data_IF_712624976533
#
_entry.id   IF_712624976533
#
_cell.length_a   1.000
_cell.length_b   1.000
_cell.length_c   1.000
_cell.angle_alpha   90.00
_cell.angle_beta   90.00
_cell.angle_gamma   90.00
#
_symmetry.space_group_name_H-M   'P 1'
#
loop_
_entity.id
_entity.type
_entity.pdbx_description
1 polymer ?
#
# COMPACT_ATOMS: atom_id res chain seq x y z
N UNK A 1 16.01 2.11 -5.66
CA UNK A 1 14.69 1.64 -6.47
C UNK A 1 14.34 0.38 -6.31
N UNK A 2 13.13 0.15 -6.04
CA UNK A 2 12.72 -1.42 -6.26
C UNK A 2 12.20 -1.62 -7.83
N UNK A 3 12.97 -2.41 -8.15
CA UNK A 3 12.44 -2.71 -9.51
C UNK A 3 11.24 -3.10 -9.72
N UNK A 4 10.43 -3.17 -11.32
CA UNK A 4 9.32 -3.45 -11.79
C UNK A 4 8.54 -4.66 -11.52
N UNK A 5 9.52 -5.77 -11.65
CA UNK A 5 9.24 -7.37 -11.16
C UNK A 5 8.86 -7.17 -9.44
N UNK A 6 9.71 -6.30 -8.90
CA UNK A 6 9.83 -6.58 -7.54
C UNK A 6 8.08 -5.92 -6.91
N UNK A 7 8.11 -4.60 -7.75
CA UNK A 7 6.53 -4.16 -7.32
C UNK A 7 5.47 -4.90 -7.75
N UNK A 8 5.44 -5.63 -9.01
CA UNK A 8 4.22 -6.52 -9.16
C UNK A 8 4.15 -7.79 -8.58
N UNK A 9 5.47 -8.18 -7.86
CA UNK A 9 5.73 -9.50 -6.77
C UNK A 9 4.79 -9.06 -5.33
N UNK A 10 4.85 -7.63 -5.22
CA UNK A 10 4.23 -6.70 -3.70
C UNK A 10 3.00 -6.55 -4.30
N UNK A 11 2.52 -6.01 -5.26
CA UNK A 11 0.71 -6.34 -5.57
C UNK A 11 0.49 -7.38 -5.71
N UNK A 12 0.89 -8.24 -6.05
CA UNK A 12 0.16 -9.81 -6.48
C UNK A 12 0.24 -10.56 -4.84
N UNK A 13 1.07 -10.35 -3.72
CA UNK A 13 1.06 -10.88 -2.53
C UNK A 13 -0.17 -9.66 -1.67
N UNK A 14 -0.36 -8.53 -2.25
CA UNK A 14 -1.37 -7.92 -1.61
C UNK A 14 -2.68 -8.13 -1.72
N UNK A 15 -2.83 -9.02 -3.33
CA UNK A 15 -4.45 -9.32 -3.95
C UNK A 15 -4.94 -8.28 -4.99
N UNK A 16 -3.51 -7.33 -5.15
CA UNK A 16 -3.76 -6.54 -6.57
C UNK A 16 -3.98 -7.12 -7.61
N UNK A 17 -4.64 -7.11 -8.55
CA UNK A 17 -4.52 -7.32 -10.07
C UNK A 17 -3.43 -7.44 -10.97
N UNK A 18 -2.68 -7.98 -11.37
CA UNK A 18 -1.15 -7.45 -11.82
C UNK A 18 -1.16 -7.91 -13.73
N UNK A 19 -1.26 -7.15 -14.37
CA UNK A 19 -1.18 -7.57 -15.54
C UNK A 19 0.22 -8.70 -15.64
N UNK A 20 -0.24 -9.33 -16.62
CA UNK A 20 0.82 -10.71 -17.19
C UNK A 20 2.10 -9.61 -17.70
N UNK A 21 3.21 -10.31 -17.65
CA UNK A 21 4.45 -10.16 -17.89
C UNK A 21 4.76 -10.02 -19.52
N UNK A 22 4.43 -9.21 -20.62
CA UNK A 22 4.59 -9.73 -22.03
C UNK A 22 6.37 -10.50 -21.78
N UNK A 23 5.75 -12.01 -22.61
CA UNK A 23 7.50 -12.75 -22.46
C UNK A 23 8.43 -12.34 -23.57
N UNK A 24 8.12 -11.52 -24.62
CA UNK A 24 8.83 -10.87 -26.11
C UNK A 24 9.08 -9.79 -25.68
N UNK A 25 10.64 -9.58 -24.90
CA UNK A 25 10.82 -8.33 -24.82
C UNK A 25 11.34 -7.14 -26.27
N UNK A 26 11.42 -8.36 -27.66
CA UNK A 26 11.26 -7.22 -28.83
C UNK A 26 9.98 -6.04 -28.92
N UNK A 27 9.27 -6.74 -28.23
CA UNK A 27 7.97 -5.27 -28.38
C UNK A 27 8.69 -4.22 -27.17
N UNK A 28 9.60 -3.72 -27.62
CA UNK A 28 10.08 -2.44 -26.91
C UNK A 28 9.17 -1.45 -25.61
N UNK A 29 7.80 -1.48 -26.84
CA UNK A 29 6.46 -0.56 -26.35
C UNK A 29 5.84 -1.28 -25.61
N UNK A 30 5.77 -2.56 -25.58
CA UNK A 30 4.71 -3.85 -24.45
C UNK A 30 5.80 -3.81 -23.34
N UNK A 31 6.85 -3.99 -23.10
CA UNK A 31 7.59 -3.62 -22.28
C UNK A 31 7.61 -2.59 -21.37
N UNK A 32 7.42 -1.11 -21.68
CA UNK A 32 7.35 -0.48 -21.34
C UNK A 32 6.01 0.35 -21.07
N UNK A 33 5.23 -0.22 -21.46
CA UNK A 33 3.68 0.10 -21.50
C UNK A 33 3.22 -0.69 -19.80
N UNK A 34 3.76 -2.10 -19.55
CA UNK A 34 3.65 -3.23 -18.92
C UNK A 34 4.60 -2.33 -17.53
N UNK A 35 5.46 -1.91 -17.63
CA UNK A 35 6.26 -1.31 -16.94
C UNK A 35 5.55 -0.22 -15.80
N UNK A 36 4.52 0.64 -16.68
CA UNK A 36 3.85 2.13 -16.52
C UNK A 36 2.78 1.17 -15.84
N UNK A 37 2.02 0.65 -16.70
CA UNK A 37 0.63 0.05 -15.72
C UNK A 37 1.40 -0.23 -14.40
N UNK A 38 2.51 -1.44 -13.61
CA UNK A 38 2.70 -1.62 -12.67
C UNK A 38 3.06 -0.46 -11.61
N UNK A 39 3.83 0.66 -12.17
CA UNK A 39 3.98 1.93 -11.30
C UNK A 39 2.69 2.62 -11.12
N UNK A 40 1.83 2.92 -12.12
CA UNK A 40 0.61 3.32 -11.99
C UNK A 40 -0.26 2.24 -10.53
N UNK A 41 -0.39 0.79 -10.41
CA UNK A 41 -1.04 0.03 -9.55
C UNK A 41 -0.18 0.37 -8.14
N UNK A 42 1.39 0.68 -7.81
CA UNK A 42 2.11 0.48 -7.17
C UNK A 42 1.73 2.06 -6.47
N UNK A 43 1.84 3.02 -7.13
CA UNK A 43 1.39 4.37 -6.58
C UNK A 43 0.42 4.44 -5.84
N UNK A 44 -0.59 3.91 -6.37
CA UNK A 44 -2.32 3.44 -5.59
C UNK A 44 -2.10 2.94 -4.32
N UNK A 45 -1.77 1.76 -4.94
CA UNK A 45 -1.49 0.70 -3.84
C UNK A 45 -0.70 1.64 -2.31
N UNK A 46 1.04 1.61 -2.82
CA UNK A 46 1.22 2.80 -1.65
C UNK A 46 0.76 3.81 -0.67
N UNK A 47 -0.23 4.89 -1.88
CA UNK A 47 -1.24 6.00 -1.06
C UNK A 47 -2.23 4.86 -0.55
N UNK A 48 -3.05 3.92 -0.90
CA UNK A 48 -4.34 3.54 0.46
C UNK A 48 -3.32 3.00 1.24
N UNK A 49 -2.59 2.19 1.31
CA UNK A 49 -1.71 1.95 2.36
C UNK A 49 -1.45 2.93 3.36
N UNK A 50 -0.84 3.82 2.84
CA UNK A 50 -0.36 5.25 3.96
C UNK A 50 -1.50 5.43 4.62
N UNK A 51 -3.01 6.16 3.77
CA UNK A 51 -3.97 6.38 4.07
C UNK A 51 -4.02 5.17 5.40
N UNK A 52 -4.50 4.03 4.98
CA UNK A 52 -4.57 3.40 6.20
C UNK A 52 -3.63 3.16 7.21
N UNK A 53 -2.38 3.57 7.09
CA UNK A 53 -1.56 3.31 8.15
C UNK A 53 -1.49 4.90 9.09
N UNK A 54 -2.25 6.20 8.40
CA UNK A 54 -2.56 7.06 9.43
C UNK A 54 -4.07 6.70 9.63
N UNK A 55 -4.96 6.14 9.26
CA UNK A 55 -6.30 5.79 10.77
C UNK A 55 -6.26 4.91 11.34
N UNK A 56 -4.96 4.00 11.09
CA UNK A 56 -4.63 2.93 12.17
C UNK A 56 -3.57 4.00 13.39
N UNK A 57 -3.43 4.89 13.37
CA UNK A 57 -2.23 5.69 13.88
C UNK A 57 -3.38 6.90 14.87
N UNK A 58 -3.98 7.17 14.31
CA UNK A 58 -5.35 7.96 14.42
C UNK A 58 -6.27 7.61 15.65
N UNK A 59 -6.47 6.06 15.54
CA UNK A 59 -7.51 5.48 16.21
C UNK A 59 -6.75 5.36 17.56
N UNK A 60 -5.56 4.70 17.06
CA UNK A 60 -4.32 4.44 18.12
C UNK A 60 -3.95 5.33 19.70
N UNK A 61 -3.99 7.07 19.06
CA UNK A 61 -4.15 7.67 19.54
C UNK A 61 -5.37 8.25 20.52
N UNK A 62 -6.29 8.18 19.73
CA UNK A 62 -7.85 8.60 20.29
C UNK A 62 -8.37 7.04 21.70
N UNK A 63 -7.62 5.67 21.41
CA UNK A 63 -8.02 4.84 22.24
C UNK A 63 -6.99 5.40 23.69
N UNK A 64 -5.43 5.73 23.48
CA UNK A 64 -4.97 6.00 24.48
C UNK A 64 -5.41 7.19 24.97
N UNK A 65 -5.56 8.49 24.45
CA UNK A 65 -6.58 9.20 25.72
C UNK A 65 -7.68 9.09 26.26
N UNK A 66 -8.43 8.21 25.68
CA UNK A 66 -9.53 7.56 26.30
C UNK A 66 -9.70 6.66 27.54
N UNK A 67 -8.43 5.93 27.47
CA UNK A 67 -7.72 5.16 28.35
C UNK A 67 -7.21 6.21 29.61
N UNK A 68 -6.56 7.31 29.03
CA UNK A 68 -5.85 8.35 29.77
C UNK A 68 -6.76 9.00 30.84
N UNK A 69 -8.21 9.12 30.33
CA UNK A 69 -9.53 10.27 31.00
C UNK A 69 -9.99 9.01 32.31
N UNK A 70 -9.89 7.63 31.28
CA UNK A 70 -10.93 6.17 32.26
C UNK A 70 -9.88 5.88 33.29
N UNK A 71 -8.76 6.00 33.72
CA UNK A 71 -7.47 6.24 34.41
C UNK A 71 -7.93 7.23 35.46
N UNK A 72 -7.93 8.70 34.98
CA UNK A 72 -8.01 10.06 35.72
C UNK A 72 -9.64 10.18 36.08
N UNK A 73 -10.78 9.34 35.89
CA UNK A 73 -11.86 10.05 36.89
C UNK A 73 -11.90 8.40 37.92
N UNK A 74 -11.95 10.00 39.11
CA UNK A 74 -11.98 8.84 40.05
C UNK A 74 -13.19 8.35 40.52
N UNK A 75 -13.46 6.82 41.02
CA UNK A 75 -14.73 6.55 41.34
C UNK A 75 -15.22 7.11 42.57
N UNK A 76 -16.32 7.23 42.19
CA UNK A 76 -17.29 8.09 42.77
C UNK A 76 -18.47 7.16 43.30
#
# INVERSE_FOLDING_TARGET
MLTTSHKASILRKAGVAVPAQPLDADLHDAGASWARAIETLYVAYVAARAAKSLRDAEEARQLTMLRGLAWSAPAN
#
